data_IF_124664694370
#
_entry.id   IF_124664694370
#
_cell.length_a   1.000
_cell.length_b   1.000
_cell.length_c   1.000
_cell.angle_alpha   90.00
_cell.angle_beta   90.00
_cell.angle_gamma   90.00
#
_symmetry.space_group_name_H-M   'P 1'
#
loop_
_entity.id
_entity.type
_entity.pdbx_description
1 polymer ?
#
# COMPACT_ATOMS: atom_id res chain seq x y z
N UNK A 1 0.36 3.05 -12.93
CA UNK A 1 1.62 3.02 -12.39
C UNK A 1 1.40 2.59 -11.08
N UNK A 2 2.18 1.72 -11.08
CA UNK A 2 2.59 1.22 -9.50
C UNK A 2 3.96 2.01 -9.05
N UNK A 3 3.76 2.45 -7.52
CA UNK A 3 5.14 3.19 -6.91
C UNK A 3 4.46 2.98 -5.24
N UNK A 4 6.16 2.60 -5.04
CA UNK A 4 6.82 1.94 -3.49
C UNK A 4 6.59 3.52 -2.91
N UNK A 5 5.53 3.56 -1.61
CA UNK A 5 6.24 4.83 -0.76
C UNK A 5 6.51 4.55 0.60
N UNK A 6 8.25 5.23 0.54
CA UNK A 6 9.38 5.12 1.97
C UNK A 6 9.08 6.91 2.11
N UNK A 7 9.71 6.80 3.07
CA UNK A 7 9.89 8.05 4.05
C UNK A 7 10.18 8.32 5.52
N UNK A 8 11.63 8.83 6.20
CA UNK A 8 11.81 8.63 7.02
C UNK A 8 11.17 9.20 8.06
N UNK A 9 11.02 10.84 7.76
CA UNK A 9 10.15 11.90 8.35
C UNK A 9 9.48 12.72 7.73
N UNK A 10 8.58 13.30 8.31
CA UNK A 10 7.98 14.68 7.58
C UNK A 10 8.76 15.89 7.31
N UNK A 11 9.93 15.92 8.14
CA UNK A 11 10.97 16.69 8.52
C UNK A 11 12.02 16.53 7.14
N UNK A 12 12.22 15.12 6.91
CA UNK A 12 13.30 14.59 6.18
C UNK A 12 12.60 13.69 4.73
N UNK A 13 11.52 14.79 3.92
CA UNK A 13 11.23 14.74 2.82
C UNK A 13 12.41 13.92 1.53
N UNK A 14 12.02 13.26 0.58
CA UNK A 14 13.01 13.21 -0.79
C UNK A 14 11.71 14.77 -1.46
N UNK A 15 12.54 15.05 -2.32
CA UNK A 15 11.73 15.65 -2.99
C UNK A 15 11.88 15.00 -4.43
N UNK A 16 10.64 15.04 -4.77
CA UNK A 16 9.74 16.18 -4.83
C UNK A 16 8.87 16.42 -3.28
N UNK A 17 8.65 17.46 -2.35
CA UNK A 17 7.74 17.03 -1.35
C UNK A 17 6.11 17.09 -1.69
N UNK A 18 5.83 15.66 -2.13
CA UNK A 18 4.14 15.66 -2.81
C UNK A 18 3.20 16.19 -1.85
N UNK A 19 3.49 15.39 -0.58
CA UNK A 19 2.29 15.91 0.45
C UNK A 19 2.11 17.05 0.85
N UNK A 20 1.05 17.25 0.91
CA UNK A 20 0.86 19.04 1.13
C UNK A 20 -0.07 18.68 2.48
N UNK A 21 -0.49 17.28 2.97
CA UNK A 21 -1.08 17.34 3.81
C UNK A 21 -2.78 18.19 4.05
N UNK A 22 -3.36 18.34 2.73
CA UNK A 22 -4.68 18.97 1.90
C UNK A 22 -5.55 17.54 1.54
N UNK A 23 -6.61 17.01 2.35
CA UNK A 23 -7.30 15.76 2.15
C UNK A 23 -7.97 16.44 -0.06
N UNK A 24 -7.86 15.08 -0.92
CA UNK A 24 -7.83 15.18 -2.27
C UNK A 24 -7.59 15.91 -3.12
N UNK A 25 -6.26 16.36 -2.67
CA UNK A 25 -5.05 17.41 -3.06
C UNK A 25 -4.63 17.64 -4.48
N UNK A 26 -4.00 16.24 -4.20
CA UNK A 26 -3.19 15.75 -5.64
C UNK A 26 -3.92 15.85 -6.97
N UNK A 27 -3.27 16.11 -7.83
CA UNK A 27 -3.22 16.47 -9.45
C UNK A 27 -3.20 15.43 -10.20
N UNK A 28 -4.07 14.79 -9.72
CA UNK A 28 -4.03 13.25 -11.14
C UNK A 28 -5.52 13.02 -11.04
N UNK A 29 -5.63 12.98 -12.75
CA UNK A 29 -6.51 12.74 -13.70
C UNK A 29 -6.81 11.30 -13.97
N UNK A 30 -5.76 10.30 -13.13
CA UNK A 30 -6.29 8.85 -13.36
C UNK A 30 -6.99 8.15 -11.96
N UNK A 31 -7.52 7.07 -12.30
CA UNK A 31 -7.64 6.51 -10.89
C UNK A 31 -6.88 5.63 -10.44
N UNK A 32 -6.48 5.51 -8.64
CA UNK A 32 -5.13 5.48 -8.08
C UNK A 32 -5.29 4.08 -6.98
N UNK A 33 -5.24 2.83 -7.13
CA UNK A 33 -5.04 1.95 -6.13
C UNK A 33 -3.80 2.38 -4.82
N UNK A 34 -3.73 2.35 -3.70
CA UNK A 34 -2.74 2.56 -2.78
C UNK A 34 -2.83 1.41 -2.23
N UNK A 35 -1.79 0.74 -2.42
CA UNK A 35 -1.71 -0.94 -1.13
C UNK A 35 -0.61 -0.60 0.05
N UNK A 36 -1.01 -0.24 1.22
CA UNK A 36 -0.55 -0.05 2.49
C UNK A 36 0.07 -1.53 3.44
N UNK A 37 1.33 -1.34 3.97
CA UNK A 37 1.59 -2.56 4.78
C UNK A 37 1.38 -2.03 6.19
N UNK A 38 1.20 -2.73 6.91
CA UNK A 38 0.13 -2.09 8.27
C UNK A 38 1.00 -2.00 9.29
N UNK A 39 2.56 -3.01 9.07
CA UNK A 39 3.73 -2.66 10.37
C UNK A 39 4.20 -1.89 9.50
N UNK A 40 4.22 -1.06 8.49
CA UNK A 40 5.70 -0.23 7.87
C UNK A 40 5.89 1.26 8.86
N UNK A 41 5.08 1.69 9.96
CA UNK A 41 5.43 2.78 10.90
C UNK A 41 6.28 2.24 12.08
N UNK A 42 6.00 0.68 11.58
CA UNK A 42 6.86 0.01 12.98
C UNK A 42 8.35 0.57 12.86
N UNK A 43 8.94 0.79 14.42
CA UNK A 43 10.54 0.64 13.69
C UNK A 43 11.21 -1.00 14.29
N UNK A 44 12.12 -1.14 13.96
CA UNK A 44 12.97 -2.47 14.51
C UNK A 44 14.44 -2.11 14.96
N UNK A 45 14.38 -2.47 16.20
CA UNK A 45 15.70 -2.24 17.19
C UNK A 45 15.92 -0.56 17.11
N UNK A 46 16.87 -0.42 16.61
CA UNK A 46 17.41 0.95 16.60
C UNK A 46 16.97 1.38 15.00
N UNK A 47 16.54 1.29 14.29
CA UNK A 47 16.40 1.34 12.68
C UNK A 47 14.81 1.86 13.03
N UNK A 48 14.77 3.21 12.49
CA UNK A 48 13.68 3.77 12.25
C UNK A 48 12.62 3.14 11.36
N UNK A 49 11.18 3.99 11.15
CA UNK A 49 10.39 3.05 10.27
C UNK A 49 10.76 3.81 9.19
N UNK A 50 10.21 2.64 7.83
CA UNK A 50 10.33 2.92 6.32
C UNK A 50 9.27 3.74 5.71
N UNK A 51 8.02 3.45 6.84
CA UNK A 51 6.84 4.70 6.63
C UNK A 51 6.15 5.29 7.58
N UNK A 52 7.06 5.85 8.15
CA UNK A 52 6.41 6.44 9.62
C UNK A 52 4.89 7.31 9.18
N UNK A 53 4.03 7.30 10.54
CA UNK A 53 3.09 7.98 10.09
C UNK A 53 3.35 9.75 9.76
N UNK A 54 2.61 10.10 9.00
CA UNK A 54 2.52 11.61 8.54
C UNK A 54 3.58 11.43 6.81
N UNK A 55 3.81 10.11 6.55
CA UNK A 55 4.92 10.54 5.09
C UNK A 55 4.77 8.81 4.56
N UNK A 56 3.06 8.35 4.87
CA UNK A 56 2.87 6.54 4.47
C UNK A 56 2.12 6.65 3.42
N UNK A 57 1.63 5.65 3.38
CA UNK A 57 0.17 5.27 2.12
C UNK A 57 -0.78 5.96 2.93
N UNK A 58 -0.75 6.10 4.40
CA UNK A 58 -2.34 6.47 4.60
C UNK A 58 -2.48 7.92 4.12
N UNK A 59 -1.48 8.83 4.20
CA UNK A 59 -1.31 10.56 3.91
C UNK A 59 -1.54 10.21 2.35
N UNK A 60 -0.94 9.47 1.45
CA UNK A 60 -0.92 9.45 0.37
C UNK A 60 -2.24 9.10 -0.24
N UNK A 61 -2.86 8.58 0.24
CA UNK A 61 -4.49 7.79 0.06
C UNK A 61 -5.21 9.56 0.20
N UNK A 62 -4.80 9.76 1.79
CA UNK A 62 -5.82 11.02 1.90
C UNK A 62 -5.69 12.30 0.80
N UNK A 63 -4.99 12.19 0.34
CA UNK A 63 -4.67 13.64 -0.83
C UNK A 63 -5.10 13.02 -1.67
N UNK A 64 -5.07 11.75 -2.26
CA UNK A 64 -5.75 11.06 -3.62
C UNK A 64 -7.08 11.72 -3.62
N UNK A 65 -7.24 12.46 -4.94
CA UNK A 65 -8.94 12.29 -5.81
C UNK A 65 -9.50 11.45 -6.03
N UNK A 66 -10.71 11.08 -6.25
CA UNK A 66 -11.60 10.21 -6.87
C UNK A 66 -11.19 10.17 -8.53
N UNK A 67 -11.75 8.95 -8.51
CA UNK A 67 -12.08 7.32 -8.20
C UNK A 67 -10.61 7.10 -7.84
N UNK A 68 -10.53 6.68 -6.11
CA UNK A 68 -9.30 6.07 -5.59
C UNK A 68 -9.66 4.85 -4.61
N UNK A 69 -9.31 3.88 -4.41
CA UNK A 69 -9.23 2.51 -3.34
C UNK A 69 -8.22 2.43 -2.60
N UNK A 70 -8.27 2.28 -1.69
CA UNK A 70 -7.19 1.83 -0.57
C UNK A 70 -7.01 0.50 0.11
N UNK A 71 -6.30 -0.21 0.08
CA UNK A 71 -5.89 -1.85 0.54
C UNK A 71 -4.85 -2.05 1.47
N UNK A 72 -5.37 -2.21 2.83
CA UNK A 72 -4.19 -2.28 4.02
C UNK A 72 -3.64 -3.65 4.27
N UNK A 73 -2.75 -3.89 3.71
CA UNK A 73 -2.33 -5.56 4.18
C UNK A 73 -2.28 -5.41 5.86
N UNK A 74 -2.99 -5.63 6.70
CA UNK A 74 -2.91 -5.39 7.98
C UNK A 74 -1.40 -5.81 8.52
N UNK A 75 -1.08 -7.02 8.27
CA UNK A 75 -0.40 -7.81 9.28
C UNK A 75 1.48 -7.87 9.01
N UNK A 76 1.19 -7.08 7.67
CA UNK A 76 2.45 -7.25 6.66
C UNK A 76 3.31 -6.33 7.08
N UNK A 77 4.80 -6.08 6.52
CA UNK A 77 5.77 -5.30 6.70
C UNK A 77 5.98 -4.75 5.32
N UNK A 78 6.77 -3.53 5.48
CA UNK A 78 6.77 -2.62 4.16
C UNK A 78 7.50 -3.31 2.65
N UNK A 79 8.65 -4.34 3.28
CA UNK A 79 9.38 -5.00 2.41
C UNK A 79 8.83 -6.46 2.47
N UNK A 80 7.81 -7.01 2.84
CA UNK A 80 6.83 -8.43 2.90
C UNK A 80 6.54 -8.76 1.39
N UNK A 81 6.62 -7.59 0.46
CA UNK A 81 6.33 -7.70 -0.99
C UNK A 81 7.03 -8.46 -2.03
N UNK A 82 8.62 -7.86 -1.23
CA UNK A 82 9.49 -8.26 -1.62
C UNK A 82 10.17 -10.07 -2.31
N UNK A 83 10.84 -10.31 -3.03
CA UNK A 83 11.52 -11.55 -2.78
C UNK A 83 11.87 -12.24 -1.79
N UNK A 84 12.06 -13.87 -1.17
CA UNK A 84 12.02 -14.36 0.42
C UNK A 84 13.42 -13.92 0.43
N UNK A 85 14.49 -14.17 -0.45
CA UNK A 85 15.77 -13.38 0.09
C UNK A 85 16.13 -11.70 0.33
N UNK A 86 15.81 -11.15 -0.20
CA UNK A 86 15.51 -9.82 0.05
C UNK A 86 14.47 -9.25 1.01
N UNK A 87 13.65 -9.81 1.20
CA UNK A 87 12.25 -9.66 2.42
C UNK A 87 13.42 -10.21 3.55
N UNK A 88 14.08 -11.27 3.85
CA UNK A 88 14.88 -12.11 5.07
C UNK A 88 15.86 -10.77 5.21
N UNK A 89 16.56 -10.15 4.27
CA UNK A 89 18.02 -9.30 4.55
C UNK A 89 17.03 -7.90 5.05
N UNK A 90 16.32 -7.58 4.31
CA UNK A 90 15.20 -6.39 5.06
C UNK A 90 14.78 -6.70 6.16
N UNK A 91 14.43 -7.64 6.74
CA UNK A 91 13.34 -7.71 8.50
C UNK A 91 14.87 -7.36 9.26
N UNK A 92 16.00 -7.45 9.11
CA UNK A 92 16.94 -6.73 9.57
C UNK A 92 16.79 -5.04 10.25
N UNK A 93 16.36 -4.93 9.44
CA UNK A 93 16.09 -3.15 9.51
C UNK A 93 14.75 -2.77 8.79
N UNK A 94 14.16 -3.61 9.10
CA UNK A 94 12.51 -3.47 8.29
C UNK A 94 11.22 -4.34 9.27
N UNK A 95 10.60 -3.46 9.88
CA UNK A 95 9.70 -4.46 10.37
C UNK A 95 9.09 -5.22 9.85
N UNK A 96 9.27 -6.70 9.57
CA UNK A 96 8.28 -7.59 8.76
C UNK A 96 7.05 -8.61 9.91
N UNK A 97 5.81 -8.89 8.91
CA UNK A 97 5.15 -9.59 9.77
C UNK A 97 5.30 -11.32 10.09
N UNK A 98 4.35 -11.61 10.32
CA UNK A 98 4.30 -13.42 10.87
C UNK A 98 4.06 -14.19 9.51
N UNK A 99 3.15 -13.65 8.48
CA UNK A 99 2.61 -14.29 7.93
C UNK A 99 3.78 -14.26 6.95
N UNK A 100 3.09 -15.72 5.79
CA UNK A 100 3.75 -15.67 4.58
C UNK A 100 4.01 -14.93 3.70
N UNK A 101 5.06 -14.76 3.10
CA UNK A 101 5.76 -13.56 2.23
C UNK A 101 4.89 -13.58 0.96
N UNK A 102 4.88 -15.18 0.31
CA UNK A 102 4.26 -15.38 -0.76
C UNK A 102 2.47 -15.28 -1.08
N UNK A 103 2.27 -15.01 0.61
CA UNK A 103 0.55 -14.58 0.10
C UNK A 103 0.69 -13.26 0.50
N UNK A 104 1.29 -12.60 0.27
CA UNK A 104 1.19 -10.75 0.49
C UNK A 104 1.55 -10.42 -1.40
N UNK A 105 2.61 -11.52 -1.71
CA UNK A 105 3.11 -11.21 -3.17
C UNK A 105 1.75 -11.49 -4.05
N UNK A 106 1.02 -12.56 -3.61
CA UNK A 106 -0.10 -13.24 -4.54
C UNK A 106 -1.31 -12.52 -4.04
N UNK A 107 -1.58 -11.75 -3.00
CA UNK A 107 -2.22 -10.43 -3.01
C UNK A 107 -2.64 -9.30 -3.40
N UNK A 108 -1.10 -8.68 -2.87
CA UNK A 108 -0.50 -7.31 -4.04
C UNK A 108 -1.01 -7.91 -5.65
N UNK A 109 -0.59 -8.70 -6.59
CA UNK A 109 -0.88 -9.09 -7.85
C UNK A 109 -1.63 -8.93 -8.53
N UNK A 110 -2.89 -10.23 -6.92
CA UNK A 110 -4.38 -9.80 -7.72
C UNK A 110 -4.93 -8.39 -7.33
N UNK A 111 -4.72 -7.78 -6.84
CA UNK A 111 -4.88 -6.54 -6.69
C UNK A 111 -5.34 -5.30 -7.58
N UNK A 112 -4.02 -5.62 -7.84
CA UNK A 112 -2.75 -4.90 -9.51
C UNK A 112 -3.68 -5.04 -10.65
N UNK A 113 -3.83 -6.38 -10.61
CA UNK A 113 -4.29 -7.29 -11.65
C UNK A 113 -5.95 -6.95 -12.03
N UNK A 114 -6.57 -6.73 -10.73
CA UNK A 114 -8.10 -6.83 -10.84
C UNK A 114 -8.20 -4.83 -11.26
N UNK A 115 -7.81 -4.34 -10.12
CA UNK A 115 -7.33 -2.74 -10.53
C UNK A 115 -7.56 -2.79 -11.97
N UNK A 116 -6.22 -2.91 -12.92
CA UNK A 116 -5.88 -2.46 -14.13
C UNK A 116 -7.35 -3.41 -14.65
N UNK A 117 -7.68 -4.43 -15.03
CA UNK A 117 -8.91 -4.87 -15.57
C UNK A 117 -9.73 -4.07 -15.36
N UNK A 118 -10.19 -3.91 -14.14
CA UNK A 118 -11.69 -2.49 -13.71
C UNK A 118 -11.68 -1.06 -14.51
N UNK A 119 -10.59 -0.63 -14.86
CA UNK A 119 -9.86 0.90 -15.23
C UNK A 119 -8.95 0.88 -16.55
N UNK A 120 -9.20 -0.13 -17.56
CA UNK A 120 -8.38 -0.52 -18.65
C UNK A 120 -9.48 -1.21 -19.53
N UNK A 121 -10.71 -1.43 -18.93
CA UNK A 121 -11.76 -1.90 -19.50
C UNK A 121 -11.51 -3.78 -19.77
N UNK A 122 -11.23 -4.21 -19.11
CA UNK A 122 -11.52 -5.98 -18.63
C UNK A 122 -12.98 -6.06 -18.77
N UNK A 123 -13.27 -7.40 -19.24
CA UNK A 123 -14.90 -7.96 -19.03
C UNK A 123 -15.15 -8.44 -18.00
N UNK A 124 -14.50 -8.65 -17.09
CA UNK A 124 -14.56 -9.23 -15.39
C UNK A 124 -14.34 -7.71 -14.23
N UNK A 125 -15.14 -7.45 -13.29
CA UNK A 125 -15.21 -6.57 -12.66
C UNK A 125 -14.24 -7.33 -11.27
N UNK A 126 -13.13 -7.81 -11.39
CA UNK A 126 -12.29 -8.04 -10.28
C UNK A 126 -12.42 -7.67 -9.13
N UNK A 127 -12.24 -6.45 -9.10
CA UNK A 127 -12.00 -5.29 -8.07
C UNK A 127 -13.30 -5.31 -7.03
N UNK A 128 -14.09 -5.25 -7.96
CA UNK A 128 -15.21 -4.77 -6.72
C UNK A 128 -15.60 -6.06 -5.89
N UNK A 129 -15.42 -7.16 -6.12
CA UNK A 129 -15.72 -8.26 -5.24
C UNK A 129 -14.53 -8.17 -4.19
N UNK A 130 -13.49 -7.83 -4.45
CA UNK A 130 -12.12 -8.05 -3.55
C UNK A 130 -12.82 -6.82 -2.53
N UNK A 131 -12.96 -5.17 -3.15
CA UNK A 131 -13.63 -4.51 -2.24
C UNK A 131 -14.77 -4.25 -1.39
N UNK A 132 -15.47 -5.45 -1.88
CA UNK A 132 -16.90 -5.81 -0.87
C UNK A 132 -16.72 -7.05 0.29
N UNK A 133 -15.96 -8.13 -0.04
CA UNK A 133 -15.79 -9.05 0.29
C UNK A 133 -14.04 -8.78 0.74
N UNK A 134 -13.11 -7.79 1.72
CA UNK A 134 -11.84 -7.94 1.70
C UNK A 134 -11.10 -9.68 1.77
N UNK A 135 -12.52 -10.89 2.91
CA UNK A 135 -11.77 -12.09 3.06
C UNK A 135 -11.63 -12.88 1.95
N UNK A 136 -11.81 -12.50 0.78
CA UNK A 136 -11.38 -13.08 -0.73
C UNK A 136 -9.84 -13.09 -1.08
N UNK A 137 -9.07 -12.04 -0.54
CA UNK A 137 -7.66 -11.74 -0.61
C UNK A 137 -7.19 -13.22 0.36
N UNK A 138 -6.20 -13.54 0.12
CA UNK A 138 -5.55 -14.52 0.60
C UNK A 138 -4.53 -13.93 1.81
N UNK A 139 -4.45 -12.81 2.04
CA UNK A 139 -4.28 -11.93 3.24
C UNK A 139 -5.42 -11.03 4.19
N UNK A 140 -4.83 -10.75 5.49
CA UNK A 140 -6.34 -10.21 5.62
C UNK A 140 -5.74 -8.52 5.29
N UNK A 141 -6.96 -7.94 4.82
CA UNK A 141 -6.69 -6.43 4.13
C UNK A 141 -8.11 -5.49 4.76
N UNK A 142 -7.28 -4.86 5.97
CA UNK A 142 -8.05 -4.17 6.70
C UNK A 142 -7.40 -2.52 7.61
N UNK A 143 -8.14 -1.88 6.83
CA UNK A 143 -9.40 -1.40 6.27
C UNK A 143 -9.44 -1.72 4.59
N UNK A 144 -10.42 -1.71 3.87
CA UNK A 144 -10.21 -1.71 2.62
C UNK A 144 -11.25 -0.23 2.10
N UNK A 145 -10.95 0.78 1.65
CA UNK A 145 -11.66 1.92 1.19
C UNK A 145 -11.41 2.29 0.37
N UNK A 146 -13.03 2.73 -0.83
CA UNK A 146 -13.04 3.00 -2.15
C UNK A 146 -13.85 3.82 -2.35
N UNK A 147 -13.17 5.10 -3.01
CA UNK A 147 -14.09 6.19 -3.36
C UNK A 147 -14.14 6.71 -4.62
N UNK A 148 -15.49 6.97 -5.25
CA UNK A 148 -15.89 7.09 -6.17
C UNK A 148 -15.37 8.26 -6.82
#
# INVERSE_FOLDING_TARGET
>A
YVTLLAGFSPSNRSAPKILQYIPRNFDQTIPVAVIGAGLSNQRVCIFPPFAPNGVNHSEFFNECKPPCCYFLAKNYGHTDMLDDEIAAIASLISKSGKGPKDLMRKAVGGIVVAFLEAKLGGKVDNLNPIVQEPSLAPITLDPVISVK
#
